data_IF_515969655949
#
_entry.id   IF_515969655949
#
_cell.length_a   1.000
_cell.length_b   1.000
_cell.length_c   1.000
_cell.angle_alpha   90.00
_cell.angle_beta   90.00
_cell.angle_gamma   90.00
#
_symmetry.space_group_name_H-M   'P 1'
#
loop_
_entity.id
_entity.type
_entity.pdbx_description
1 polymer ?
#
# COMPACT_ATOMS: atom_id res chain seq x y z
N UNK A 1 -1.93 23.51 14.89
CA UNK A 1 -2.58 22.72 13.53
C UNK A 1 -1.79 21.63 12.57
N UNK A 2 -1.60 20.71 13.50
CA UNK A 2 -0.85 19.25 12.72
C UNK A 2 -2.53 18.58 12.14
N UNK A 3 -2.14 18.68 10.52
CA UNK A 3 -3.19 18.15 9.79
C UNK A 3 -2.78 16.35 10.29
N UNK A 4 -3.70 15.94 10.97
CA UNK A 4 -3.79 14.35 11.26
C UNK A 4 -4.22 13.90 9.96
N UNK A 5 -3.04 13.58 9.44
CA UNK A 5 -3.72 12.74 7.70
C UNK A 5 -3.47 11.36 8.68
N UNK A 6 -4.97 11.02 8.92
CA UNK A 6 -5.20 9.59 9.06
C UNK A 6 -5.83 9.57 7.69
N UNK A 7 -5.42 8.45 7.28
CA UNK A 7 -6.21 8.11 5.77
C UNK A 7 -7.23 7.48 6.15
N UNK A 8 -8.60 7.49 5.56
CA UNK A 8 -10.21 7.15 5.57
C UNK A 8 -10.44 5.75 6.14
N UNK A 9 -10.88 5.24 7.02
CA UNK A 9 -10.67 3.97 8.19
C UNK A 9 -10.58 2.94 7.31
N UNK A 10 -9.91 2.39 7.52
CA UNK A 10 -10.26 0.94 6.60
C UNK A 10 -10.97 0.45 7.57
N UNK A 11 -12.35 0.23 7.07
CA UNK A 11 -13.28 -0.60 7.83
C UNK A 11 -14.40 -1.52 7.15
N UNK A 12 -13.24 -2.90 7.14
CA UNK A 12 -13.46 -4.08 6.19
C UNK A 12 -13.03 -4.60 6.68
N UNK A 13 -12.92 -6.51 6.26
CA UNK A 13 -12.10 -7.16 7.15
C UNK A 13 -10.82 -7.36 5.84
N UNK A 14 -10.04 -6.85 6.32
CA UNK A 14 -8.47 -6.66 5.38
C UNK A 14 -7.59 -7.78 5.62
N UNK A 15 -8.79 -9.05 6.07
CA UNK A 15 -7.82 -10.38 6.74
C UNK A 15 -7.88 -10.97 5.54
N UNK A 16 -8.14 -11.08 4.28
CA UNK A 16 -8.37 -12.06 2.64
C UNK A 16 -8.04 -11.32 1.48
N UNK A 17 -7.40 -9.62 1.64
CA UNK A 17 -6.80 -9.43 0.32
C UNK A 17 -5.12 -9.96 0.39
N UNK A 18 -5.03 -10.92 -0.94
CA UNK A 18 -4.37 -11.57 -1.64
C UNK A 18 -3.58 -10.07 -1.41
N UNK A 19 -1.88 -10.47 -1.26
CA UNK A 19 -1.11 -9.31 -1.23
C UNK A 19 -0.59 -9.37 -3.11
N UNK A 20 -1.23 -8.24 -3.50
CA UNK A 20 -0.75 -8.76 -5.05
C UNK A 20 0.70 -9.23 -5.67
N UNK A 21 1.11 -10.39 -6.11
CA UNK A 21 2.33 -10.99 -6.26
C UNK A 21 3.10 -10.08 -6.65
N UNK A 22 3.57 -8.84 -7.40
CA UNK A 22 4.63 -7.94 -7.97
C UNK A 22 4.80 -7.47 -6.51
N UNK A 23 3.95 -6.91 -5.35
CA UNK A 23 3.86 -6.64 -3.98
C UNK A 23 4.54 -7.51 -2.90
N UNK A 24 4.55 -8.49 -3.25
CA UNK A 24 4.69 -9.57 -2.19
C UNK A 24 6.51 -10.08 -2.58
N UNK A 25 6.56 -10.15 -3.90
CA UNK A 25 8.53 -10.14 -4.39
C UNK A 25 8.87 -8.49 -4.51
N UNK A 26 8.55 -7.52 -4.53
CA UNK A 26 9.11 -6.42 -3.62
C UNK A 26 9.49 -5.97 -2.68
N UNK A 27 8.65 -6.61 -1.22
CA UNK A 27 8.93 -6.68 0.02
C UNK A 27 10.20 -7.93 0.08
N UNK A 28 9.73 -9.31 -0.43
CA UNK A 28 11.14 -10.34 -0.42
C UNK A 28 12.66 -9.78 -1.03
N UNK A 29 12.24 -8.45 -1.88
CA UNK A 29 13.57 -8.02 -2.69
C UNK A 29 14.39 -6.92 -1.31
N UNK A 30 13.33 -6.49 -1.05
CA UNK A 30 14.45 -5.25 -0.04
C UNK A 30 14.13 -6.34 1.28
N UNK A 31 14.09 -7.65 1.61
CA UNK A 31 14.17 -8.39 2.69
C UNK A 31 16.12 -9.14 2.06
N UNK A 32 15.81 -9.38 0.78
CA UNK A 32 17.77 -10.03 0.42
C UNK A 32 18.63 -8.81 0.18
N UNK A 33 17.88 -7.61 -0.64
CA UNK A 33 18.98 -7.14 -1.30
C UNK A 33 19.25 -5.95 -0.71
N UNK A 34 18.41 -5.62 0.02
CA UNK A 34 18.54 -4.00 1.20
C UNK A 34 18.79 -4.54 2.97
N UNK A 35 18.94 -5.56 2.76
CA UNK A 35 18.73 -6.09 4.70
C UNK A 35 17.81 -4.95 5.59
N UNK A 36 17.08 -5.26 4.72
CA UNK A 36 15.76 -4.16 5.76
C UNK A 36 15.16 -4.25 7.00
N UNK A 37 15.43 -3.86 7.33
CA UNK A 37 14.63 -4.25 8.96
C UNK A 37 13.23 -4.58 9.06
N UNK A 38 12.94 -6.00 9.82
CA UNK A 38 11.48 -6.08 9.70
C UNK A 38 10.72 -5.48 9.98
N UNK A 39 11.15 -4.13 10.81
CA UNK A 39 10.14 -3.44 11.31
C UNK A 39 9.32 -2.02 10.15
N UNK A 40 10.66 -1.70 9.39
CA UNK A 40 10.45 -1.20 8.16
C UNK A 40 9.92 -1.71 7.05
N UNK A 41 9.81 -3.17 7.06
CA UNK A 41 9.26 -4.31 6.05
C UNK A 41 7.96 -3.85 6.39
N UNK A 42 7.48 -4.27 7.79
CA UNK A 42 6.17 -4.31 8.29
C UNK A 42 5.72 -2.83 7.89
N UNK A 43 6.31 -2.05 8.34
CA UNK A 43 5.66 -0.57 7.72
C UNK A 43 4.86 -0.31 5.93
N UNK A 44 6.11 -0.89 5.45
CA UNK A 44 6.09 -0.75 3.73
C UNK A 44 4.53 -1.83 3.61
N UNK A 45 4.75 -2.95 3.80
CA UNK A 45 4.00 -4.15 4.06
C UNK A 45 2.36 -3.24 4.41
N UNK A 46 1.96 -2.66 5.20
CA UNK A 46 1.23 -1.99 5.48
C UNK A 46 0.45 -0.94 4.77
N UNK A 47 1.43 0.02 4.15
CA UNK A 47 1.38 0.91 3.64
C UNK A 47 0.92 0.75 2.03
N UNK A 48 1.44 -0.55 1.58
CA UNK A 48 1.13 -0.86 -0.05
C UNK A 48 0.05 -1.77 0.29
N UNK A 49 -0.18 -2.26 1.14
CA UNK A 49 -1.75 -2.25 1.32
C UNK A 49 -2.76 -1.69 1.57
N UNK A 50 -2.51 -0.70 2.58
CA UNK A 50 -3.61 0.50 1.83
C UNK A 50 -3.45 1.06 0.75
N UNK A 51 -2.17 1.09 -0.49
CA UNK A 51 -2.53 1.75 -1.45
C UNK A 51 -3.32 0.73 -2.51
N UNK A 52 -3.20 -0.52 -2.64
CA UNK A 52 -3.98 -1.69 -3.53
C UNK A 52 -5.34 -1.42 -2.69
N UNK A 53 -5.57 -1.53 -1.56
CA UNK A 53 -7.04 -1.42 -1.13
C UNK A 53 -7.38 0.14 -2.22
N UNK A 54 -7.11 1.13 -1.93
CA UNK A 54 -7.54 2.18 -2.67
C UNK A 54 -7.61 2.29 -3.94
N UNK A 55 -6.62 1.26 -4.75
CA UNK A 55 -6.82 1.38 -6.02
C UNK A 55 -7.91 0.46 -6.46
N UNK A 56 -8.00 -0.34 -5.78
CA UNK A 56 -8.89 -1.33 -6.30
C UNK A 56 -10.44 -0.42 -5.97
N UNK A 57 -10.46 0.58 -4.45
CA UNK A 57 -11.70 0.74 -4.74
C UNK A 57 -12.22 1.96 -5.50
N UNK A 58 -10.79 2.50 -6.21
CA UNK A 58 -11.61 3.52 -7.29
C UNK A 58 -11.46 3.44 -8.74
N UNK A 59 -11.42 2.34 -9.09
CA UNK A 59 -11.73 1.74 -10.37
C UNK A 59 -11.19 0.05 -10.58
N UNK A 60 -11.11 -0.74 -9.78
CA UNK A 60 -10.60 -1.80 -9.38
C UNK A 60 -9.22 -1.57 -10.30
N UNK A 61 -8.47 -1.20 -10.30
CA UNK A 61 -7.39 -0.70 -11.09
C UNK A 61 -6.05 -1.20 -10.27
N UNK A 62 -5.60 -2.25 -11.13
CA UNK A 62 -3.98 -2.71 -10.66
C UNK A 62 -3.41 -1.55 -10.04
N UNK A 63 -2.75 -1.90 -9.39
CA UNK A 63 -1.77 -1.13 -8.31
C UNK A 63 -0.55 -1.22 -9.42
N UNK A 64 -0.28 -1.85 -10.22
CA UNK A 64 0.80 -1.46 -11.26
C UNK A 64 0.49 -0.51 -12.25
N UNK A 65 -0.88 -0.26 -12.20
CA UNK A 65 -1.02 0.39 -13.80
C UNK A 65 -1.48 1.96 -13.07
N UNK A 66 -1.42 2.93 -11.63
CA UNK A 66 -1.32 3.14 -10.91
C UNK A 66 -0.52 4.55 -11.78
N UNK A 67 -1.17 6.06 -12.23
CA UNK A 67 -0.57 6.87 -12.72
C UNK A 67 0.02 7.57 -11.45
N UNK A 68 1.29 8.75 -11.53
CA UNK A 68 1.59 10.15 -10.89
C UNK A 68 0.50 10.58 -10.40
N UNK A 69 -1.11 10.71 -11.21
CA UNK A 69 -1.80 11.13 -10.81
C UNK A 69 -2.90 10.45 -9.53
N UNK A 70 -3.13 9.08 -9.71
CA UNK A 70 -3.62 8.50 -8.76
C UNK A 70 -2.56 8.46 -7.24
N UNK A 71 -1.73 8.56 -7.47
CA UNK A 71 -0.63 8.21 -5.76
C UNK A 71 -0.71 9.60 -5.57
N UNK A 72 -0.57 10.98 -6.31
CA UNK A 72 -1.17 12.03 -5.65
C UNK A 72 -2.90 12.17 -5.30
N UNK A 73 -3.42 11.21 -6.08
CA UNK A 73 -5.03 11.32 -5.17
C UNK A 73 -5.03 10.40 -3.56
N UNK A 74 -4.09 9.52 -3.70
CA UNK A 74 -4.68 8.45 -2.55
C UNK A 74 -3.93 9.21 -1.67
N UNK A 75 -2.66 10.15 -1.72
CA UNK A 75 -1.97 10.84 -0.56
C UNK A 75 -2.74 12.28 0.11
N UNK A 76 -3.75 12.67 -1.05
CA UNK A 76 -4.42 13.76 -0.95
C UNK A 76 -5.98 12.92 0.06
N UNK A 77 -6.37 12.12 0.06
CA UNK A 77 -7.49 11.07 0.29
C UNK A 77 -7.63 11.20 1.91
#
# INVERSE_FOLDING_TARGET
>A
MAADATPPGVTGPAEALELPLPVAQFLEYLTVERQTSAHTLDAYRRDLLALVAWSRAQSAQEVLQLQTADLRAFIAA
#
